data_IF_255568398261
#
_entry.id   IF_255568398261
#
_cell.length_a   1.000
_cell.length_b   1.000
_cell.length_c   1.000
_cell.angle_alpha   90.00
_cell.angle_beta   90.00
_cell.angle_gamma   90.00
#
_symmetry.space_group_name_H-M   'P 1'
#
loop_
_entity.id
_entity.type
_entity.pdbx_description
1 polymer ?
#
# COMPACT_ATOMS: atom_id res chain seq x y z
N UNK A 1 -24.45 -28.42 -17.44
CA UNK A 1 -23.22 -29.42 -18.52
C UNK A 1 -22.65 -30.71 -17.99
N UNK A 2 -22.00 -30.24 -16.62
CA UNK A 2 -21.69 -31.45 -15.61
C UNK A 2 -22.00 -31.71 -14.03
N UNK A 3 -22.99 -30.48 -13.79
CA UNK A 3 -23.45 -30.14 -11.84
C UNK A 3 -22.10 -30.58 -11.52
N UNK A 4 -21.03 -29.91 -12.12
CA UNK A 4 -19.84 -29.76 -11.25
C UNK A 4 -20.22 -28.79 -9.84
N UNK A 5 -19.78 -28.63 -8.44
CA UNK A 5 -19.42 -27.85 -7.70
C UNK A 5 -18.02 -27.00 -7.88
N UNK A 6 -18.46 -26.08 -7.95
CA UNK A 6 -16.90 -25.13 -7.99
C UNK A 6 -17.00 -24.28 -6.45
N UNK A 7 -15.45 -24.15 -6.38
CA UNK A 7 -15.29 -23.06 -5.51
C UNK A 7 -14.75 -21.64 -5.93
N UNK A 8 -14.79 -20.68 -5.91
CA UNK A 8 -14.83 -19.60 -6.64
C UNK A 8 -13.59 -18.60 -5.57
N UNK A 9 -12.37 -18.79 -5.38
CA UNK A 9 -12.04 -17.66 -4.62
C UNK A 9 -11.50 -15.93 -5.26
N UNK A 10 -12.44 -15.13 -5.52
CA UNK A 10 -12.62 -13.49 -6.49
C UNK A 10 -11.27 -12.82 -5.60
N UNK A 11 -11.54 -11.60 -6.14
CA UNK A 11 -10.79 -10.23 -5.23
C UNK A 11 -12.02 -9.40 -5.38
N UNK A 12 -11.43 -8.14 -4.68
CA UNK A 12 -12.06 -6.91 -4.19
C UNK A 12 -11.34 -5.88 -4.03
N UNK A 13 -11.74 -4.88 -3.43
CA UNK A 13 -11.37 -4.19 -2.50
C UNK A 13 -11.25 -4.13 -0.97
N UNK A 14 -10.56 -4.76 -0.45
CA UNK A 14 -10.55 -4.66 1.07
C UNK A 14 -10.14 -3.45 2.00
N UNK A 15 -11.42 -3.19 2.28
CA UNK A 15 -11.13 -2.21 3.19
C UNK A 15 -10.55 -1.88 4.33
N UNK A 16 -9.58 -0.90 5.20
CA UNK A 16 -8.45 -0.86 6.03
C UNK A 16 -9.36 0.66 6.38
N UNK A 17 -10.15 0.45 7.58
CA UNK A 17 -10.97 1.56 8.43
C UNK A 17 -9.78 1.53 9.71
N UNK A 18 -9.10 2.70 10.10
CA UNK A 18 -8.48 3.30 10.97
C UNK A 18 -9.24 4.33 12.01
N UNK A 19 -10.15 3.95 13.31
CA UNK A 19 -10.44 4.65 14.25
C UNK A 19 -9.31 5.52 14.67
N UNK A 20 -9.47 6.23 15.22
CA UNK A 20 -8.81 7.90 16.17
C UNK A 20 -8.48 7.95 17.54
N UNK A 21 -9.58 6.67 17.83
CA UNK A 21 -9.03 6.06 19.53
C UNK A 21 -7.88 4.77 19.28
N UNK A 22 -7.47 4.20 18.56
CA UNK A 22 -6.32 3.47 18.21
C UNK A 22 -5.22 4.32 18.76
N UNK A 23 -4.72 3.46 18.94
CA UNK A 23 -3.38 4.25 20.01
C UNK A 23 -2.32 4.48 19.17
N UNK A 24 -2.81 5.69 18.41
CA UNK A 24 -1.86 6.65 18.27
C UNK A 24 -0.59 7.05 18.72
N UNK A 25 -0.70 6.97 19.85
CA UNK A 25 0.44 7.76 20.86
C UNK A 25 1.38 7.23 21.45
N UNK A 26 0.93 5.34 21.35
CA UNK A 26 2.00 4.58 21.60
C UNK A 26 3.09 4.49 19.78
N UNK A 27 2.18 4.84 19.45
CA UNK A 27 2.81 4.96 17.89
C UNK A 27 3.65 6.32 17.17
N UNK A 28 3.59 7.49 18.04
CA UNK A 28 4.61 8.61 18.45
C UNK A 28 6.06 8.42 18.82
N UNK A 29 5.89 7.62 19.83
CA UNK A 29 7.12 7.56 20.37
C UNK A 29 8.01 5.92 21.07
N UNK A 30 7.32 4.88 20.11
CA UNK A 30 7.87 3.77 19.98
C UNK A 30 8.42 3.50 18.36
N UNK A 31 9.05 2.85 17.92
CA UNK A 31 9.39 1.78 16.69
C UNK A 31 8.35 0.89 17.06
N UNK A 32 7.60 0.47 18.07
CA UNK A 32 6.81 -0.58 17.29
C UNK A 32 4.78 0.53 17.25
N UNK A 33 5.04 1.09 15.84
CA UNK A 33 3.63 1.86 15.50
C UNK A 33 2.90 0.22 15.01
N UNK A 34 2.45 -0.73 16.03
CA UNK A 34 1.90 -1.96 15.36
C UNK A 34 0.69 -2.01 14.39
N UNK A 35 -0.08 -1.14 14.55
CA UNK A 35 -1.10 -1.20 13.44
C UNK A 35 -0.59 -0.42 11.78
N UNK A 36 0.15 0.73 11.82
CA UNK A 36 0.50 1.27 10.37
C UNK A 36 1.62 0.15 10.14
N UNK A 37 2.80 -0.38 11.04
CA UNK A 37 3.74 -1.46 10.36
C UNK A 37 2.87 -2.74 9.94
N UNK A 38 1.83 -3.31 10.28
CA UNK A 38 1.47 -4.01 9.75
C UNK A 38 0.76 -3.61 8.33
N UNK A 39 -0.20 -2.63 8.36
CA UNK A 39 -0.66 -1.98 7.43
C UNK A 39 0.16 -1.90 5.95
N UNK A 40 1.56 -1.34 6.64
CA UNK A 40 2.67 -1.47 5.56
C UNK A 40 2.60 -2.75 4.88
N UNK A 41 3.32 -3.30 5.70
CA UNK A 41 3.63 -4.94 5.58
C UNK A 41 2.59 -5.35 4.50
N UNK A 42 1.19 -5.36 4.78
CA UNK A 42 0.18 -5.83 3.76
C UNK A 42 0.31 -5.35 2.67
N UNK A 43 0.44 -4.21 2.64
CA UNK A 43 -0.16 -3.60 1.57
C UNK A 43 1.04 -3.66 0.60
N UNK A 44 2.68 -3.81 1.31
CA UNK A 44 3.58 -3.77 0.28
C UNK A 44 4.52 -4.84 -0.22
N UNK A 45 4.44 -6.01 0.89
CA UNK A 45 4.60 -7.36 0.42
C UNK A 45 3.57 -7.65 -1.27
N UNK A 46 4.38 -8.53 -2.02
CA UNK A 46 4.48 -8.88 -3.71
C UNK A 46 3.85 -7.61 -4.17
N UNK A 47 4.33 -6.54 -4.14
CA UNK A 47 4.03 -4.71 -4.41
C UNK A 47 2.61 -5.04 -4.58
N UNK A 48 2.26 -5.31 -3.61
CA UNK A 48 0.74 -5.54 -2.97
C UNK A 48 -0.26 -5.92 -4.34
N UNK A 49 0.13 -7.02 -4.97
CA UNK A 49 -0.09 -8.17 -5.54
C UNK A 49 -1.36 -9.49 -4.87
N UNK A 50 -1.71 -8.84 -3.65
CA UNK A 50 -1.84 -9.93 -2.91
C UNK A 50 -3.45 -9.55 -2.94
N UNK A 51 -4.54 -10.56 -2.96
CA UNK A 51 -6.10 -10.21 -3.02
C UNK A 51 -6.48 -9.83 -1.49
N UNK A 52 -5.73 -9.92 -0.37
CA UNK A 52 -6.04 -9.48 0.58
C UNK A 52 -5.29 -8.59 0.82
N UNK A 53 -4.90 -7.56 0.16
CA UNK A 53 -3.96 -6.70 1.14
C UNK A 53 -4.92 -5.87 0.85
N UNK A 54 -4.57 -4.58 1.99
CA UNK A 54 -5.45 -3.92 2.21
C UNK A 54 -5.13 -2.80 1.01
N UNK A 55 -6.43 -2.19 0.77
CA UNK A 55 -6.52 -2.03 -0.93
C UNK A 55 -6.65 -0.56 -0.53
N UNK A 56 -7.35 0.11 0.16
CA UNK A 56 -7.75 1.62 0.72
C UNK A 56 -7.75 1.52 1.74
N UNK A 57 -7.31 3.19 2.44
CA UNK A 57 -7.75 3.39 4.26
C UNK A 57 -8.60 4.39 4.37
N UNK A 58 -9.94 3.98 5.30
CA UNK A 58 -10.93 5.22 5.52
C UNK A 58 -10.25 5.39 7.12
N UNK A 59 -10.18 6.55 7.23
CA UNK A 59 -10.07 7.62 8.67
C UNK A 59 -10.32 8.65 9.03
N UNK A 60 -10.63 9.15 9.94
CA UNK A 60 -10.78 10.79 10.31
C UNK A 60 -9.44 11.55 9.32
N UNK A 61 -10.00 12.67 9.00
CA UNK A 61 -9.11 13.33 8.27
C UNK A 61 -7.98 14.03 8.62
N UNK A 62 -8.52 14.57 10.42
CA UNK A 62 -6.90 14.71 11.64
C UNK A 62 -6.17 13.39 11.18
N UNK A 63 -6.06 12.61 10.81
CA UNK A 63 -5.50 11.37 11.00
C UNK A 63 -3.87 11.20 10.09
N UNK A 64 -4.89 11.58 8.94
CA UNK A 64 -4.46 11.58 7.52
C UNK A 64 -2.75 11.44 7.35
N UNK A 65 -2.01 13.20 7.76
CA UNK A 65 -0.78 13.28 8.02
C UNK A 65 0.06 12.26 8.48
N UNK A 66 -0.51 12.13 9.95
CA UNK A 66 -0.26 11.39 10.89
C UNK A 66 0.61 9.43 9.88
N UNK A 67 -0.86 9.11 9.51
CA UNK A 67 -0.70 8.12 8.84
C UNK A 67 0.18 7.79 7.68
N UNK A 68 0.44 9.24 6.69
CA UNK A 68 1.01 9.26 5.60
C UNK A 68 2.79 9.22 6.29
N UNK A 69 2.66 9.53 7.54
CA UNK A 69 4.41 10.13 7.74
C UNK A 69 4.78 8.63 8.35
N UNK A 70 4.16 8.00 9.15
CA UNK A 70 4.34 6.66 9.78
C UNK A 70 4.84 5.17 8.54
N UNK A 71 3.70 5.47 7.09
CA UNK A 71 4.05 5.06 6.46
C UNK A 71 5.46 4.74 5.75
N UNK A 72 5.70 6.10 5.80
CA UNK A 72 7.03 6.40 4.94
C UNK A 72 7.96 5.85 6.02
N UNK A 73 7.81 6.32 7.25
CA UNK A 73 9.31 5.80 8.22
C UNK A 73 9.15 4.22 8.31
N UNK A 74 8.20 3.44 7.61
CA UNK A 74 8.68 2.34 8.10
C UNK A 74 8.44 1.58 6.71
N UNK A 75 8.37 2.04 5.38
CA UNK A 75 8.62 2.44 4.42
C UNK A 75 10.18 2.12 4.35
N UNK A 76 11.05 2.94 4.83
CA UNK A 76 12.34 3.13 4.84
C UNK A 76 12.94 2.23 5.84
N UNK A 77 12.50 1.62 6.93
CA UNK A 77 12.74 0.67 7.89
C UNK A 77 12.59 -0.55 7.27
N UNK A 78 11.57 -1.15 5.93
CA UNK A 78 11.75 -2.35 5.51
C UNK A 78 12.63 -2.21 4.28
N UNK A 79 12.64 -1.09 3.62
CA UNK A 79 13.74 -1.39 2.00
C UNK A 79 14.73 -0.46 2.21
N UNK A 80 15.24 0.17 2.97
CA UNK A 80 16.07 1.09 2.90
C UNK A 80 15.67 2.30 2.23
N UNK A 81 17.00 3.60 1.94
CA UNK A 81 16.95 4.69 1.14
C UNK A 81 16.39 4.15 0.10
N UNK A 82 16.95 3.69 -0.89
CA UNK A 82 16.99 2.99 -2.22
C UNK A 82 15.92 1.55 -2.55
N UNK A 83 14.85 1.68 -2.47
CA UNK A 83 14.11 0.67 -2.04
C UNK A 83 14.08 0.29 -3.32
N UNK A 84 14.56 0.97 -4.25
CA UNK A 84 14.58 -0.19 -5.75
C UNK A 84 15.76 -0.76 -5.64
N UNK A 85 16.73 -0.88 -4.97
CA UNK A 85 17.54 -2.09 -4.80
C UNK A 85 17.55 -2.91 -3.03
N UNK A 86 16.19 -2.52 -3.25
CA UNK A 86 15.99 -3.70 -2.23
C UNK A 86 15.72 -4.86 -2.52
N UNK A 87 16.73 -6.46 -1.99
CA UNK A 87 16.27 -7.97 -2.43
C UNK A 87 14.52 -7.80 -1.79
N UNK A 88 14.08 -7.41 -0.63
CA UNK A 88 12.99 -8.03 -0.50
C UNK A 88 11.50 -7.37 -0.61
N UNK A 89 12.08 -6.15 -2.17
CA UNK A 89 11.03 -5.33 -2.87
C UNK A 89 10.66 -6.53 -3.85
N UNK A 90 9.32 -6.50 -4.56
CA UNK A 90 9.00 -7.05 -6.00
C UNK A 90 9.16 -6.46 -6.80
N UNK A 91 8.74 -6.66 -7.85
CA UNK A 91 8.27 -5.78 -9.06
C UNK A 91 6.58 -6.15 -9.72
N UNK A 92 6.46 -5.40 -10.42
CA UNK A 92 4.82 -5.57 -10.76
C UNK A 92 4.91 -6.43 -12.20
N UNK A 93 4.16 -7.91 -12.35
CA UNK A 93 4.21 -9.15 -12.44
C UNK A 93 4.39 -9.08 -14.29
N UNK A 94 3.92 -7.71 -15.12
CA UNK A 94 4.37 -7.28 -16.70
C UNK A 94 3.75 -5.90 -16.93
N UNK A 95 4.17 -5.91 -18.22
CA UNK A 95 4.26 -4.09 -18.67
C UNK A 95 2.38 -3.80 -18.60
N UNK A 96 1.64 -4.88 -19.06
CA UNK A 96 0.04 -4.65 -19.09
C UNK A 96 -0.17 -3.73 -17.77
N UNK A 97 -0.01 -4.73 -16.05
CA UNK A 97 -0.19 -4.16 -14.98
C UNK A 97 0.44 -3.32 -14.35
N UNK A 98 1.47 -3.00 -15.00
CA UNK A 98 2.55 -1.43 -14.34
C UNK A 98 1.77 -0.74 -15.34
N UNK A 99 1.37 -0.77 -16.46
CA UNK A 99 0.82 0.55 -16.93
C UNK A 99 -0.39 0.72 -16.82
N UNK A 100 -1.32 -0.47 -16.29
CA UNK A 100 -2.68 0.00 -15.56
C UNK A 100 -2.78 0.32 -14.18
N UNK A 101 -1.06 0.18 -13.42
CA UNK A 101 -1.15 0.89 -12.20
C UNK A 101 -1.04 1.97 -12.06
N UNK A 102 0.06 2.30 -13.00
CA UNK A 102 0.40 3.61 -13.12
C UNK A 102 -0.22 5.14 -13.64
N UNK A 103 -1.27 4.54 -14.37
CA UNK A 103 -2.56 5.43 -14.68
C UNK A 103 -3.80 5.46 -13.94
N UNK A 104 -3.49 4.45 -12.45
CA UNK A 104 -4.40 5.21 -11.22
C UNK A 104 -3.47 6.41 -10.45
N UNK A 105 -2.19 7.01 -10.69
CA UNK A 105 -1.66 7.72 -10.30
C UNK A 105 -1.89 9.09 -10.95
N UNK A 106 -2.13 8.90 -12.21
CA UNK A 106 -2.83 10.13 -13.12
C UNK A 106 -3.84 11.29 -12.13
N UNK A 107 -3.50 12.21 -12.10
CA UNK A 107 -4.58 13.34 -11.13
C UNK A 107 -4.70 13.22 -9.87
N UNK A 108 -4.25 11.99 -9.65
CA UNK A 108 -3.93 12.07 -7.95
C UNK A 108 -3.21 12.81 -7.37
N UNK A 109 -3.36 13.41 -5.71
CA UNK A 109 -2.49 13.89 -4.94
C UNK A 109 -1.31 12.88 -3.90
N UNK A 110 -0.01 12.67 -4.71
CA UNK A 110 0.25 11.82 -4.13
C UNK A 110 1.29 12.45 -3.13
N UNK A 111 1.48 11.93 -1.60
CA UNK A 111 2.02 12.32 -0.65
C UNK A 111 2.82 11.74 -0.22
N UNK A 112 3.53 10.30 -0.82
CA UNK A 112 4.51 9.89 -0.54
C UNK A 112 4.63 8.87 -2.08
N UNK A 113 6.66 8.54 -2.56
CA UNK A 113 6.30 8.12 -3.22
C UNK A 113 5.99 8.42 -4.47
N UNK A 114 5.88 7.72 -5.62
CA UNK A 114 5.08 7.87 -7.27
C UNK A 114 6.18 7.89 -8.45
N UNK A 115 7.53 7.55 -7.47
CA UNK A 115 9.06 6.85 -8.73
C UNK A 115 8.18 5.55 -9.71
N UNK A 116 8.59 5.87 -10.66
CA UNK A 116 8.26 4.48 -11.35
C UNK A 116 9.14 4.48 -12.46
N UNK A 117 9.77 3.04 -12.70
CA UNK A 117 10.96 2.50 -13.96
C UNK A 117 10.04 1.36 -14.86
N UNK A 118 9.73 1.43 -15.87
CA UNK A 118 9.10 0.77 -16.94
C UNK A 118 9.98 -0.34 -16.82
N UNK A 119 11.05 -0.27 -17.21
CA UNK A 119 12.45 -1.25 -17.76
C UNK A 119 12.27 -2.45 -16.99
N UNK A 120 12.39 -2.18 -15.62
CA UNK A 120 12.47 -3.11 -14.56
C UNK A 120 11.12 -3.18 -13.81
N UNK A 121 9.93 -2.26 -14.34
CA UNK A 121 8.47 -2.90 -13.78
C UNK A 121 8.43 -2.04 -12.43
N UNK A 122 9.02 -1.48 -11.89
CA UNK A 122 9.65 -1.04 -10.29
C UNK A 122 7.89 0.02 -10.39
N UNK A 123 7.32 0.05 -9.15
CA UNK A 123 6.61 1.46 -9.04
C UNK A 123 6.88 1.65 -7.42
N UNK A 124 7.78 2.63 -6.87
CA UNK A 124 7.77 2.77 -5.47
C UNK A 124 6.60 2.82 -4.49
N UNK A 125 6.84 1.87 -3.12
CA UNK A 125 5.55 2.24 -2.55
C UNK A 125 5.04 3.31 -2.26
N UNK A 126 3.48 3.90 -2.87
CA UNK A 126 2.97 5.35 -2.97
C UNK A 126 1.64 5.58 -1.93
N UNK A 127 1.50 6.85 -1.59
CA UNK A 127 0.43 6.92 -0.82
C UNK A 127 -0.01 8.31 -1.66
N UNK A 128 -1.45 8.27 -1.77
CA UNK A 128 -2.61 9.07 -2.27
C UNK A 128 -3.55 9.69 -0.81
N UNK A 129 -3.26 11.25 -0.98
CA UNK A 129 -4.58 11.57 -0.07
C UNK A 129 -5.12 12.53 -0.83
N UNK A 130 -6.08 12.71 0.20
CA UNK A 130 -7.65 13.09 -0.49
C UNK A 130 -8.10 13.14 -1.69
N UNK A 131 -8.19 11.16 -1.68
CA UNK A 131 -8.78 10.31 -2.65
C UNK A 131 -10.14 10.91 -2.72
N UNK A 132 -10.66 11.25 -4.08
CA UNK A 132 -12.53 11.20 -4.70
C UNK A 132 -13.15 10.08 -5.03
N UNK A 133 -13.78 9.11 -4.11
CA UNK A 133 -14.45 8.05 -4.08
C UNK A 133 -14.61 7.34 -6.08
#
# INVERSE_FOLDING_TARGET
KHLTPVTLELGGKSPCYIDKDCDLDIVCSCSECFPLRRITWGKYMNCGQTCIAPDYILCEASLQNQIVWKIKETVKEFYGENIKESPDYERIINLRHFKRILSLLEGQKIAFGGETDEATRYIAPTVLTDVDP
#
